data_IF_066992758514
#
_entry.id   IF_066992758514
#
_cell.length_a   1.000
_cell.length_b   1.000
_cell.length_c   1.000
_cell.angle_alpha   90.00
_cell.angle_beta   90.00
_cell.angle_gamma   90.00
#
_symmetry.space_group_name_H-M   'P 1'
#
loop_
_entity.id
_entity.type
_entity.pdbx_description
1 polymer ?
#
# COMPACT_ATOMS: atom_id res chain seq x y z
N UNK A 1 -16.20 -59.71 -12.11
CA UNK A 1 -15.97 -58.57 -10.81
C UNK A 1 -15.43 -57.96 -10.40
N UNK A 2 -14.49 -57.08 -11.87
CA UNK A 2 -12.93 -56.77 -11.48
C UNK A 2 -12.81 -54.95 -12.39
N UNK A 3 -14.08 -54.62 -12.57
CA UNK A 3 -14.33 -53.30 -12.74
C UNK A 3 -14.81 -51.96 -12.30
N UNK A 4 -15.45 -52.46 -10.87
CA UNK A 4 -15.31 -51.30 -9.97
C UNK A 4 -14.62 -50.87 -9.53
N UNK A 5 -13.77 -51.75 -9.05
CA UNK A 5 -11.97 -51.12 -8.33
C UNK A 5 -11.32 -49.79 -8.96
N UNK A 6 -11.10 -50.20 -10.26
CA UNK A 6 -10.64 -49.27 -10.56
C UNK A 6 -11.40 -47.61 -10.64
N UNK A 7 -12.37 -47.22 -11.19
CA UNK A 7 -12.93 -46.32 -10.94
C UNK A 7 -12.80 -45.50 -9.27
N UNK A 8 -12.97 -45.84 -8.78
CA UNK A 8 -12.94 -45.66 -7.12
C UNK A 8 -11.38 -45.44 -6.80
N UNK A 9 -10.23 -45.59 -7.59
CA UNK A 9 -8.91 -45.40 -7.22
C UNK A 9 -8.42 -44.15 -7.82
N UNK A 10 -9.49 -43.71 -9.32
CA UNK A 10 -9.09 -42.74 -10.24
C UNK A 10 -10.15 -41.19 -9.90
N UNK A 11 -11.19 -41.16 -9.38
CA UNK A 11 -11.75 -40.92 -8.30
C UNK A 11 -11.16 -39.83 -7.32
N UNK A 12 -10.22 -40.97 -6.23
CA UNK A 12 -9.83 -40.69 -5.51
C UNK A 12 -8.57 -39.83 -5.22
N UNK A 13 -7.46 -40.04 -6.48
CA UNK A 13 -6.53 -39.34 -7.35
C UNK A 13 -6.75 -38.09 -7.63
N UNK A 14 -7.99 -37.79 -8.19
CA UNK A 14 -8.45 -36.28 -8.75
C UNK A 14 -8.94 -35.49 -7.39
N UNK A 15 -9.32 -36.29 -6.66
CA UNK A 15 -9.82 -35.11 -5.75
C UNK A 15 -8.24 -34.32 -4.61
N UNK A 16 -7.09 -35.29 -4.68
CA UNK A 16 -6.31 -35.23 -3.98
C UNK A 16 -5.33 -33.65 -4.54
N UNK A 17 -5.40 -33.56 -5.70
CA UNK A 17 -5.40 -32.70 -6.91
C UNK A 17 -5.67 -31.21 -6.67
N UNK A 18 -6.70 -31.46 -5.89
CA UNK A 18 -7.67 -30.14 -5.89
C UNK A 18 -7.58 -29.00 -4.67
N UNK A 19 -6.93 -29.94 -3.52
CA UNK A 19 -6.39 -29.39 -2.44
C UNK A 19 -5.01 -28.78 -3.08
N UNK A 20 -4.41 -28.43 -4.13
CA UNK A 20 -3.05 -27.93 -3.71
C UNK A 20 -3.70 -26.28 -4.54
N UNK A 21 -4.47 -25.50 -4.03
CA UNK A 21 -4.72 -24.18 -4.22
C UNK A 21 -4.07 -23.22 -3.07
N UNK A 22 -3.01 -23.34 -3.43
CA UNK A 22 -1.77 -22.37 -2.67
C UNK A 22 -2.39 -21.33 -2.50
N UNK A 23 -2.35 -20.49 -1.25
CA UNK A 23 -3.19 -19.12 -1.29
C UNK A 23 -1.70 -18.50 -1.76
N UNK A 24 -1.63 -18.25 -2.65
CA UNK A 24 -0.39 -17.28 -2.78
C UNK A 24 -0.47 -16.43 -1.85
N UNK A 25 0.26 -15.62 -1.08
CA UNK A 25 0.46 -14.55 -0.13
C UNK A 25 1.23 -13.31 -1.52
N UNK A 26 1.25 -12.03 -1.09
CA UNK A 26 1.67 -11.07 -2.14
C UNK A 26 2.98 -10.48 -2.14
N UNK A 27 3.37 -11.26 -0.45
CA UNK A 27 5.06 -10.55 -0.61
C UNK A 27 5.26 -12.40 -0.51
N UNK A 28 6.86 -12.77 -1.12
CA UNK A 28 7.38 -13.91 -1.09
C UNK A 28 7.85 -14.44 0.35
N UNK A 29 8.03 -15.87 -0.30
CA UNK A 29 8.03 -16.42 1.10
C UNK A 29 10.13 -16.38 1.65
N UNK A 30 10.65 -16.01 0.43
CA UNK A 30 11.96 -15.09 1.23
C UNK A 30 11.77 -14.12 1.82
N UNK A 31 11.26 -13.09 1.74
CA UNK A 31 11.14 -12.18 2.75
C UNK A 31 10.68 -12.15 3.96
N UNK A 32 9.06 -12.99 3.75
CA UNK A 32 8.58 -13.20 4.81
C UNK A 32 9.56 -14.35 5.88
N UNK A 33 10.10 -15.01 5.58
CA UNK A 33 11.94 -15.68 6.42
C UNK A 33 12.55 -14.80 7.39
N UNK A 34 12.64 -13.78 6.10
CA UNK A 34 13.88 -12.84 6.23
C UNK A 34 13.09 -11.89 7.32
N UNK A 35 12.08 -11.72 7.32
CA UNK A 35 11.44 -10.31 7.79
C UNK A 35 11.48 -10.46 9.91
N UNK A 36 11.77 -9.50 10.24
CA UNK A 36 11.97 -9.65 11.76
C UNK A 36 10.42 -9.63 12.91
N UNK A 37 10.48 -10.98 13.24
CA UNK A 37 8.88 -11.24 13.04
C UNK A 37 8.33 -10.20 14.52
N UNK A 38 9.16 -10.13 15.59
CA UNK A 38 9.40 -8.93 16.78
C UNK A 38 9.29 -7.72 16.35
N UNK A 39 9.60 -6.97 15.34
CA UNK A 39 9.77 -5.96 14.78
C UNK A 39 8.28 -5.22 14.18
N UNK A 40 7.98 -4.80 15.52
CA UNK A 40 5.93 -3.96 14.72
C UNK A 40 6.55 -2.31 14.20
N UNK A 41 5.29 -1.94 13.43
CA UNK A 41 5.13 -0.43 13.21
C UNK A 41 5.56 0.67 14.11
N UNK A 42 4.63 0.65 15.55
CA UNK A 42 5.05 1.58 16.70
C UNK A 42 6.30 1.17 17.09
N UNK A 43 7.11 0.68 17.49
CA UNK A 43 8.39 0.16 17.93
C UNK A 43 9.30 1.34 16.76
N UNK A 44 9.25 0.86 15.58
CA UNK A 44 10.40 1.15 14.63
C UNK A 44 9.89 2.76 14.66
N UNK A 45 8.45 3.21 14.60
CA UNK A 45 8.27 4.93 14.60
C UNK A 45 8.23 5.43 15.31
N UNK A 46 8.50 5.06 17.02
CA UNK A 46 9.07 5.62 17.53
C UNK A 46 10.91 6.00 18.00
N UNK A 47 11.61 4.39 17.54
CA UNK A 47 13.09 4.76 16.93
C UNK A 47 13.33 4.59 15.91
N UNK A 48 13.32 4.81 14.92
CA UNK A 48 13.73 4.41 13.18
C UNK A 48 15.53 3.81 13.48
N UNK A 49 16.00 4.46 14.43
CA UNK A 49 17.10 4.35 14.18
C UNK A 49 17.78 2.93 14.58
N UNK A 50 16.95 2.65 16.05
CA UNK A 50 17.22 1.29 16.48
C UNK A 50 17.01 0.42 15.85
N UNK A 51 16.24 0.39 14.44
CA UNK A 51 15.87 -0.87 13.82
C UNK A 51 16.36 -1.24 12.52
N UNK A 52 17.62 -0.45 12.54
CA UNK A 52 17.80 0.14 10.94
C UNK A 52 18.74 -0.85 11.01
N UNK A 53 18.41 -1.99 9.44
CA UNK A 53 18.75 -3.08 9.01
C UNK A 53 17.62 -3.94 8.82
N UNK A 54 16.70 -3.99 9.59
CA UNK A 54 15.74 -4.62 10.15
C UNK A 54 14.88 -5.23 8.67
N UNK A 55 14.33 -6.18 8.30
CA UNK A 55 13.62 -6.17 7.13
C UNK A 55 12.51 -7.13 8.31
N UNK A 56 11.22 -5.31 7.59
CA UNK A 56 9.83 -5.67 7.82
C UNK A 56 8.84 -5.77 7.02
N UNK A 57 7.92 -6.26 6.60
CA UNK A 57 6.51 -6.24 6.13
C UNK A 57 4.95 -5.31 6.53
N UNK A 58 5.47 -4.11 6.00
CA UNK A 58 4.47 -3.03 6.04
C UNK A 58 3.20 -2.71 4.74
N UNK A 59 2.08 -2.53 5.20
CA UNK A 59 1.12 -1.97 4.55
C UNK A 59 0.48 -0.81 4.43
N UNK A 60 -0.32 -0.11 3.91
CA UNK A 60 -1.20 1.23 4.12
C UNK A 60 -1.81 1.36 2.41
N UNK A 61 -2.59 2.36 3.30
CA UNK A 61 -2.84 3.23 1.79
C UNK A 61 -1.82 4.64 1.17
N UNK A 62 -1.37 4.68 -0.24
CA UNK A 62 -0.50 5.64 -0.87
C UNK A 62 -1.21 6.91 -0.31
N UNK A 63 -0.03 7.72 0.09
CA UNK A 63 -0.86 8.92 0.29
C UNK A 63 0.03 10.37 -0.63
N UNK A 64 1.34 10.42 -0.74
CA UNK A 64 1.72 10.56 -2.18
C UNK A 64 3.06 9.59 -2.68
N UNK A 65 3.28 9.95 -4.36
CA UNK A 65 4.46 9.08 -5.09
C UNK A 65 5.27 10.37 -5.33
N UNK A 66 6.61 10.07 -5.36
CA UNK A 66 7.29 11.10 -5.38
C UNK A 66 8.70 10.47 -6.45
N UNK A 67 9.14 11.32 -8.00
CA UNK A 67 10.01 10.42 -8.60
C UNK A 67 11.30 11.38 -8.48
N UNK A 68 12.30 10.85 -8.55
CA UNK A 68 13.70 11.25 -8.36
C UNK A 68 14.52 10.76 -9.51
N UNK A 69 15.48 11.19 -9.78
CA UNK A 69 16.53 10.64 -10.78
C UNK A 69 16.74 8.93 -10.41
N UNK A 70 16.88 8.85 -9.00
CA UNK A 70 17.97 7.45 -8.58
C UNK A 70 16.25 6.64 -7.70
N UNK A 71 15.43 6.84 -8.33
CA UNK A 71 14.18 6.59 -7.37
C UNK A 71 12.85 6.67 -7.53
N UNK A 72 12.03 6.35 -6.88
CA UNK A 72 11.08 6.68 -6.32
C UNK A 72 10.75 6.45 -4.82
N UNK A 73 10.01 7.91 -4.27
CA UNK A 73 9.39 7.84 -2.83
C UNK A 73 8.09 6.96 -2.61
N UNK A 74 7.58 6.77 -1.77
CA UNK A 74 6.31 6.59 -1.76
C UNK A 74 5.79 6.95 -0.31
N UNK A 75 4.96 8.12 0.15
CA UNK A 75 4.62 8.47 1.19
C UNK A 75 3.44 7.70 1.62
N UNK A 76 3.19 6.95 2.42
CA UNK A 76 2.11 5.53 2.75
C UNK A 76 1.49 6.16 4.28
N UNK A 77 0.12 6.06 4.66
CA UNK A 77 -0.23 5.41 5.72
C UNK A 77 -0.14 4.48 6.07
N UNK A 78 0.52 3.79 6.83
CA UNK A 78 0.40 2.64 7.67
C UNK A 78 -0.67 2.27 8.37
N UNK A 79 -1.61 0.69 7.76
CA UNK A 79 -2.45 0.52 8.60
C UNK A 79 -1.83 -1.00 8.96
N UNK A 80 -2.36 -1.94 9.62
CA UNK A 80 -2.07 -3.30 10.05
C UNK A 80 -2.51 -3.85 8.59
N UNK A 81 -1.75 -5.09 8.93
CA UNK A 81 -2.20 -6.11 7.37
C UNK A 81 -2.98 -6.76 8.26
N UNK A 82 -4.12 -7.58 6.76
CA UNK A 82 -4.89 -7.88 7.59
C UNK A 82 -4.90 -9.80 6.78
N UNK A 83 -5.81 -10.46 6.71
CA UNK A 83 -5.86 -12.01 5.75
C UNK A 83 -5.22 -11.73 4.49
N UNK A 84 -4.17 -12.47 4.10
CA UNK A 84 -3.81 -12.54 2.84
C UNK A 84 -2.71 -11.47 2.71
N UNK A 85 -2.07 -10.41 3.59
CA UNK A 85 -1.16 -9.54 4.45
C UNK A 85 -2.13 -8.52 3.42
N UNK A 86 -3.09 -7.77 3.36
CA UNK A 86 -4.13 -6.87 3.10
C UNK A 86 -4.20 -5.89 3.83
N UNK A 87 -3.82 -4.83 3.74
CA UNK A 87 -4.02 -3.62 4.54
C UNK A 87 -5.33 -3.38 4.99
N UNK A 88 -5.67 -3.29 6.14
CA UNK A 88 -6.43 -2.75 6.81
C UNK A 88 -7.67 -1.52 6.00
N UNK A 89 -8.48 -0.77 6.38
CA UNK A 89 -8.98 -0.14 6.20
C UNK A 89 -8.23 1.14 6.98
N UNK A 90 -8.57 2.11 6.11
CA UNK A 90 -7.54 4.01 6.80
C UNK A 90 -7.82 3.85 8.43
N UNK A 91 -9.18 4.00 8.76
CA UNK A 91 -9.39 3.97 10.14
C UNK A 91 -8.99 3.18 11.03
N UNK A 92 -7.74 2.25 10.70
CA UNK A 92 -6.83 1.33 11.75
C UNK A 92 -5.30 2.17 11.34
N UNK A 93 -5.18 2.92 10.84
CA UNK A 93 -4.09 3.77 10.47
C UNK A 93 -3.26 4.01 12.06
N UNK A 94 -1.94 3.85 12.00
CA UNK A 94 -1.17 3.67 13.24
C UNK A 94 0.54 4.86 13.03
N UNK A 95 0.16 5.44 11.61
CA UNK A 95 1.40 6.21 11.80
C UNK A 95 1.55 6.39 9.95
N UNK A 96 2.48 7.15 9.60
CA UNK A 96 3.24 7.15 8.19
C UNK A 96 4.53 6.85 7.97
N UNK A 97 5.06 6.14 6.90
CA UNK A 97 6.48 5.99 6.55
C UNK A 97 6.51 6.76 4.91
N UNK A 98 8.19 6.75 4.97
CA UNK A 98 8.40 6.69 3.50
C UNK A 98 9.33 5.11 3.43
N UNK A 99 8.66 4.96 1.68
CA UNK A 99 9.32 3.80 1.32
C UNK A 99 10.26 4.48 0.20
N UNK A 100 11.60 4.02 -0.05
CA UNK A 100 12.32 3.90 -1.23
C UNK A 100 12.25 3.15 -2.26
N UNK A 101 12.63 3.55 -3.32
CA UNK A 101 12.60 2.70 -4.61
C UNK A 101 13.65 3.07 -5.04
N UNK A 102 14.88 1.91 -5.84
CA UNK A 102 15.70 2.46 -6.38
C UNK A 102 15.37 2.35 -8.11
N UNK A 103 13.78 1.97 -8.06
CA UNK A 103 12.92 1.78 -9.56
C UNK A 103 12.37 2.96 -9.67
N UNK A 104 11.91 3.14 -11.12
CA UNK A 104 10.42 4.56 -11.13
C UNK A 104 9.51 3.48 -10.85
N UNK A 105 8.62 4.28 -10.07
CA UNK A 105 6.76 3.96 -9.76
C UNK A 105 6.41 4.70 -10.54
N UNK A 106 5.71 4.36 -11.34
CA UNK A 106 4.37 5.34 -12.34
C UNK A 106 3.52 5.91 -11.31
N UNK A 107 3.31 7.02 -11.06
CA UNK A 107 2.71 8.16 -10.47
C UNK A 107 0.77 7.38 -10.66
N UNK A 108 0.65 7.39 -12.03
CA UNK A 108 -0.66 6.66 -12.48
C UNK A 108 -0.83 5.97 -12.16
N UNK A 109 0.15 4.40 -11.68
CA UNK A 109 -0.29 3.61 -11.06
C UNK A 109 -0.50 3.28 -9.55
N UNK A 110 0.57 4.10 -9.11
CA UNK A 110 0.84 4.14 -7.42
C UNK A 110 0.40 5.53 -7.16
N UNK A 111 -1.01 5.81 -7.44
CA UNK A 111 -1.49 7.02 -7.39
C UNK A 111 -1.86 7.39 -5.75
N UNK A 112 -2.85 8.34 -5.40
CA UNK A 112 -2.83 8.41 -3.61
C UNK A 112 -4.40 7.46 -3.39
N UNK A 113 -4.43 7.36 -2.46
CA UNK A 113 -5.00 6.06 -2.00
C UNK A 113 -5.17 4.40 -2.42
N UNK A 114 -3.89 4.04 -3.49
CA UNK A 114 -3.92 3.24 -3.92
C UNK A 114 -3.35 2.22 -2.34
N UNK A 115 -3.46 0.91 -1.97
CA UNK A 115 -3.28 -0.13 -1.12
C UNK A 115 -2.14 -0.84 -1.54
N UNK A 116 -0.67 -0.87 -0.81
CA UNK A 116 0.25 -1.45 -1.07
C UNK A 116 0.92 -2.28 0.26
N UNK A 117 1.20 -3.19 -0.18
CA UNK A 117 1.73 -4.34 0.87
C UNK A 117 3.48 -4.36 0.28
N UNK A 118 4.13 -3.91 1.45
CA UNK A 118 5.81 -4.08 0.73
C UNK A 118 6.10 -4.68 1.74
N UNK A 119 7.56 -5.54 1.39
CA UNK A 119 8.76 -6.30 2.12
C UNK A 119 10.14 -4.83 2.38
N UNK A 120 10.93 -4.68 2.78
CA UNK A 120 11.49 -3.71 2.85
C UNK A 120 12.43 -3.55 3.88
N UNK A 121 13.65 -2.93 3.95
CA UNK A 121 14.74 -2.76 5.08
C UNK A 121 14.34 -1.34 5.67
N UNK A 122 14.22 -1.47 7.05
CA UNK A 122 14.51 -0.71 7.70
C UNK A 122 16.07 0.73 7.61
N UNK A 123 15.80 1.40 6.57
CA UNK A 123 16.63 2.50 6.02
C UNK A 123 17.43 3.70 6.94
N UNK A 124 16.58 4.21 7.63
CA UNK A 124 16.76 5.00 8.77
C UNK A 124 15.45 6.28 9.29
N UNK A 125 15.20 7.30 8.90
CA UNK A 125 15.08 8.26 9.42
C UNK A 125 14.45 9.35 8.38
N UNK A 126 13.51 10.19 7.92
CA UNK A 126 13.06 11.59 7.34
C UNK A 126 12.52 12.42 8.27
N UNK A 127 13.26 13.49 8.37
CA UNK A 127 12.40 14.66 8.77
C UNK A 127 11.71 15.50 7.97
N UNK A 128 10.77 15.43 7.93
CA UNK A 128 9.50 16.85 7.16
C UNK A 128 8.78 17.50 8.29
N UNK A 129 9.40 18.89 7.92
CA UNK A 129 9.06 20.18 7.73
C UNK A 129 7.33 20.53 7.46
N UNK A 130 7.07 21.22 8.51
CA UNK A 130 5.56 21.50 8.11
C UNK A 130 5.33 22.85 7.28
N UNK A 131 4.29 23.03 6.62
CA UNK A 131 4.57 24.55 5.81
C UNK A 131 4.89 25.41 6.48
N UNK A 132 4.22 25.27 7.44
CA UNK A 132 3.85 26.70 8.75
C UNK A 132 5.87 26.75 9.22
N UNK A 133 6.30 25.61 8.92
CA UNK A 133 7.83 25.79 9.77
C UNK A 133 7.79 25.50 11.57
N UNK A 134 6.87 25.37 12.17
CA UNK A 134 6.19 25.40 13.01
C UNK A 134 6.55 24.02 13.98
N UNK A 135 6.54 23.18 12.67
CA UNK A 135 6.54 21.44 13.07
C UNK A 135 7.23 20.70 12.20
N UNK A 136 8.57 20.04 13.14
CA UNK A 136 8.45 18.48 12.40
C UNK A 136 8.36 17.40 12.92
N UNK A 137 8.13 16.33 11.99
CA UNK A 137 7.34 15.36 11.87
C UNK A 137 8.68 14.05 11.77
N UNK A 138 8.94 13.26 12.51
CA UNK A 138 9.73 12.15 11.90
C UNK A 138 9.34 10.81 11.54
N UNK A 139 9.48 10.73 10.49
CA UNK A 139 9.30 9.36 9.69
C UNK A 139 9.76 8.38 9.59
N UNK A 140 9.83 6.91 9.83
CA UNK A 140 10.94 5.95 9.52
C UNK A 140 10.96 5.78 8.11
N UNK A 141 12.46 5.78 7.47
CA UNK A 141 12.32 5.45 5.72
C UNK A 141 12.68 4.22 5.81
N UNK A 142 11.96 3.04 4.77
CA UNK A 142 11.97 1.96 4.62
C UNK A 142 12.57 1.87 3.08
N UNK A 143 13.90 0.83 2.15
CA UNK A 143 14.21 0.45 1.50
C UNK A 143 13.53 -0.59 0.99
N UNK A 144 12.64 -0.52 -0.43
CA UNK A 144 11.73 -1.31 -0.88
C UNK A 144 12.30 -2.65 -1.47
N UNK A 145 12.24 -3.99 -0.98
CA UNK A 145 12.84 -5.26 -1.45
C UNK A 145 11.87 -5.40 -2.75
N UNK A 146 10.62 -5.92 -1.85
CA UNK A 146 9.29 -6.33 -3.02
C UNK A 146 8.17 -5.55 -2.45
N UNK A 147 7.06 -5.13 -3.77
CA UNK A 147 5.80 -4.51 -3.67
C UNK A 147 4.53 -5.70 -4.02
N UNK A 148 4.09 -5.09 -3.64
CA UNK A 148 2.59 -5.84 -4.08
C UNK A 148 1.69 -4.11 -3.91
N UNK A 149 1.26 -3.89 -5.43
CA UNK A 149 0.12 -3.13 -5.45
C UNK A 149 -1.27 -3.67 -5.29
N UNK A 150 -2.18 -3.95 -4.18
CA UNK A 150 -3.63 -4.34 -4.47
C UNK A 150 -4.49 -3.67 -5.83
N UNK A 151 -4.96 -4.42 -5.99
CA UNK A 151 -6.21 -4.20 -7.10
C UNK A 151 -7.72 -3.70 -6.03
N UNK A 152 -8.12 -2.04 -6.67
CA UNK A 152 -9.47 -2.11 -6.35
C UNK A 152 -10.69 -3.39 -6.55
N UNK A 153 -10.85 -3.67 -5.68
CA UNK A 153 -12.71 -4.35 -5.90
C UNK A 153 -13.10 -3.36 -6.77
N UNK A 154 -13.48 -3.90 -7.93
CA UNK A 154 -14.44 -3.26 -8.52
C UNK A 154 -16.12 -3.53 -7.74
N UNK A 155 -16.37 -2.13 -6.88
CA UNK A 155 -17.56 -2.72 -6.36
C UNK A 155 -18.58 -2.96 -7.72
N UNK A 156 -19.17 -4.34 -7.86
CA UNK A 156 -19.59 -4.92 -8.38
C UNK A 156 -21.32 -4.30 -8.48
N UNK A 157 -21.72 -3.14 -9.23
CA UNK A 157 -23.05 -2.88 -8.85
C UNK A 157 -23.64 -3.62 -9.91
N UNK A 158 -24.72 -4.67 -9.36
CA UNK A 158 -25.32 -5.02 -10.20
C UNK A 158 -25.93 -4.26 -10.73
N UNK A 159 -26.16 -3.81 -12.00
CA UNK A 159 -26.72 -2.76 -12.95
C UNK A 159 -28.41 -3.25 -12.90
N UNK A 160 -28.41 -2.37 -11.79
CA UNK A 160 -30.77 -2.59 -11.21
C UNK A 160 -30.69 -1.97 -12.83
N UNK A 161 -31.14 -2.76 -13.43
CA UNK A 161 -32.16 -2.32 -14.76
C UNK A 161 -33.29 -1.72 -14.16
N UNK A 162 -33.37 -0.71 -13.31
CA UNK A 162 -35.60 -0.55 -13.28
C UNK A 162 -35.85 -1.10 -14.63
N UNK A 163 -37.23 -2.06 -14.27
CA UNK A 163 -37.67 -2.48 -15.18
C UNK A 163 -38.78 -0.91 -15.56
N UNK A 164 -38.30 -0.06 -16.39
CA UNK A 164 -39.35 0.70 -16.77
C UNK A 164 -40.75 0.12 -17.20
N UNK A 165 -41.98 0.20 -16.45
CA UNK A 165 -43.17 0.06 -16.59
C UNK A 165 -43.16 1.36 -17.12
N UNK A 166 -43.60 1.84 -18.42
CA UNK A 166 -44.08 3.44 -18.85
C UNK A 166 -44.86 4.04 -17.55
N UNK A 167 -43.82 5.41 -17.72
CA UNK A 167 -44.46 6.63 -16.83
C UNK A 167 -43.36 8.09 -16.84
N UNK A 168 -43.76 9.77 -16.75
CA UNK A 168 -42.90 10.00 -17.16
C UNK A 168 -42.47 10.77 -16.35
N UNK A 169 -40.58 10.52 -16.31
CA UNK A 169 -39.84 10.67 -16.09
C UNK A 169 -39.42 12.43 -15.85
N UNK A 170 -39.62 13.06 -14.57
CA UNK A 170 -38.70 14.66 -14.90
C UNK A 170 -37.53 14.12 -14.79
N UNK A 171 -36.58 15.27 -15.33
CA UNK A 171 -35.75 15.56 -15.85
C UNK A 171 -34.43 15.98 -13.94
N UNK A 172 -34.25 15.13 -13.41
CA UNK A 172 -33.14 15.55 -12.19
C UNK A 172 -32.06 15.58 -12.88
N UNK A 173 -31.12 16.73 -12.96
CA UNK A 173 -30.31 16.12 -13.00
C UNK A 173 -29.49 16.40 -11.59
N UNK A 174 -28.92 15.28 -10.74
CA UNK A 174 -28.75 15.21 -9.76
C UNK A 174 -27.91 14.15 -9.14
N UNK A 175 -26.92 14.09 -8.90
CA UNK A 175 -25.92 13.06 -8.06
C UNK A 175 -26.96 12.25 -7.56
N UNK A 176 -26.86 10.89 -7.73
CA UNK A 176 -27.01 9.66 -6.90
C UNK A 176 -26.30 9.78 -5.91
N UNK A 177 -27.27 8.62 -4.84
CA UNK A 177 -27.23 9.08 -3.43
C UNK A 177 -25.65 8.19 -2.54
N UNK A 178 -24.92 8.18 -3.41
CA UNK A 178 -23.49 7.48 -3.55
C UNK A 178 -22.41 7.82 -3.95
N UNK A 179 -22.59 9.22 -4.86
CA UNK A 179 -21.76 9.72 -5.56
C UNK A 179 -21.00 10.56 -4.40
N UNK A 180 -19.62 10.67 -4.55
CA UNK A 180 -18.51 11.08 -4.18
C UNK A 180 -18.46 11.55 -2.65
N UNK A 181 -19.30 11.12 -1.44
CA UNK A 181 -18.36 11.24 -0.20
C UNK A 181 -17.30 10.58 0.39
N UNK A 182 -16.47 9.89 -0.31
CA UNK A 182 -15.90 8.71 0.15
C UNK A 182 -13.76 9.83 -0.05
N UNK A 183 -14.12 11.21 -1.14
CA UNK A 183 -13.20 11.72 -0.96
C UNK A 183 -13.16 13.01 -0.52
N UNK A 184 -13.69 13.21 0.63
CA UNK A 184 -13.96 14.29 1.55
C UNK A 184 -11.93 14.95 1.35
N UNK A 185 -12.11 15.71 1.15
CA UNK A 185 -10.84 17.20 1.25
C UNK A 185 -10.09 16.85 2.31
N UNK A 186 -9.80 15.86 3.08
CA UNK A 186 -9.85 16.02 4.47
C UNK A 186 -7.79 15.63 4.67
N UNK A 187 -7.68 15.09 3.63
CA UNK A 187 -6.20 14.96 3.55
C UNK A 187 -5.74 16.56 2.84
N UNK A 188 -5.75 17.31 3.68
CA UNK A 188 -5.04 18.74 3.49
C UNK A 188 -4.33 18.40 2.31
N UNK A 189 -3.97 19.38 1.69
CA UNK A 189 -2.69 18.99 0.81
C UNK A 189 -1.68 20.18 1.88
N UNK A 190 -0.95 19.81 2.94
CA UNK A 190 0.41 20.17 3.83
C UNK A 190 1.40 20.16 2.63
N UNK A 191 1.37 20.78 1.90
CA UNK A 191 2.32 21.11 0.51
C UNK A 191 3.99 20.38 1.51
N UNK A 192 4.22 19.32 0.49
CA UNK A 192 5.65 19.33 0.95
C UNK A 192 7.04 20.07 0.32
N UNK A 193 6.94 20.73 1.34
CA UNK A 193 8.14 21.72 0.62
C UNK A 193 9.69 21.27 1.07
N UNK A 194 10.71 20.21 -0.33
CA UNK A 194 11.71 20.24 -0.40
C UNK A 194 12.52 21.02 0.07
N UNK A 195 13.25 21.04 1.02
CA UNK A 195 14.44 22.07 1.16
C UNK A 195 15.76 21.67 0.14
N UNK A 196 15.57 22.04 -0.75
CA UNK A 196 17.08 21.91 -1.53
C UNK A 196 18.17 21.72 -1.03
N UNK A 197 18.73 21.29 -0.75
CA UNK A 197 20.51 21.11 0.02
C UNK A 197 21.18 21.21 -1.15
N UNK A 198 21.05 22.57 -1.84
CA UNK A 198 22.29 22.77 -2.39
C UNK A 198 23.36 23.27 -1.39
N UNK A 199 24.20 22.35 -2.05
CA UNK A 199 25.82 22.59 -1.04
C UNK A 199 26.51 23.80 -1.68
N UNK A 200 26.42 24.59 -0.94
CA UNK A 200 27.22 25.78 -0.82
C UNK A 200 28.81 25.73 -1.34
N UNK A 201 29.48 25.62 -2.39
CA UNK A 201 30.86 25.46 -1.76
C UNK A 201 31.26 26.70 -1.97
N UNK A 202 32.01 27.25 -1.15
CA UNK A 202 32.47 27.78 -0.80
C UNK A 202 33.96 28.36 -1.51
N UNK A 203 34.22 29.25 -2.75
CA UNK A 203 35.69 29.25 -3.38
C UNK A 203 35.25 30.76 -2.53
N UNK A 204 37.01 30.21 -1.77
CA UNK A 204 37.98 31.08 -1.04
C UNK A 204 39.06 31.68 -2.26
N UNK A 205 39.22 32.43 -2.67
CA UNK A 205 40.39 32.85 -4.11
C UNK A 205 40.47 34.31 -3.52
N UNK A 206 41.57 34.81 -2.72
CA UNK A 206 42.32 35.93 -2.71
C UNK A 206 41.92 37.08 -1.25
#
# INVERSE_FOLDING_TARGET
MIRHKFFGRLFSGIYILIFIASCALPISKHFRQEAAPNVTFPMVFRNPMAYKGSVVIWGGAIIKTTNFKNGSELFVLETPLGSGEKPKRIDYARGRFVAKSSSYLDPLVYHKGRKVTLAGEVYGEKKIVSRTGKQSYTYPVVMIKEIHLWTRARAWYPAYYPYYYGGYAPFYWGGGPFGDEFYGDDFGDEGFNEGDEEGNGAEEGR
#
